data_IF_658600719433
#
_entry.id   IF_658600719433
#
_cell.length_a   1.000
_cell.length_b   1.000
_cell.length_c   1.000
_cell.angle_alpha   90.00
_cell.angle_beta   90.00
_cell.angle_gamma   90.00
#
_symmetry.space_group_name_H-M   'P 1'
#
loop_
_entity.id
_entity.type
_entity.pdbx_description
1 polymer ?
#
# COMPACT_ATOMS: atom_id res chain seq x y z
N UNK A 1 -25.97 40.98 -7.81
CA UNK A 1 -25.45 40.99 -6.68
C UNK A 1 -24.98 39.33 -6.64
N UNK A 2 -23.87 38.93 -7.03
CA UNK A 2 -23.41 37.22 -6.98
C UNK A 2 -23.04 37.69 -5.28
N UNK A 3 -23.84 36.80 -4.41
CA UNK A 3 -23.39 36.23 -3.05
C UNK A 3 -21.99 35.56 -3.46
N UNK A 4 -20.82 36.61 -2.78
CA UNK A 4 -19.40 35.72 -3.14
C UNK A 4 -19.33 34.14 -1.47
N UNK A 5 -19.83 32.91 -2.24
CA UNK A 5 -19.45 31.77 -1.55
C UNK A 5 -18.36 32.47 -0.28
N UNK A 6 -18.95 32.38 0.53
CA UNK A 6 -17.82 32.14 1.90
C UNK A 6 -17.11 30.89 2.18
N UNK A 7 -16.41 30.79 1.65
CA UNK A 7 -15.62 29.69 1.62
C UNK A 7 -15.55 29.06 2.45
N UNK A 8 -16.18 28.06 3.19
CA UNK A 8 -16.09 27.73 4.94
C UNK A 8 -15.29 26.78 4.99
N UNK A 9 -14.06 27.51 5.72
CA UNK A 9 -12.65 26.78 6.30
C UNK A 9 -12.83 25.11 6.42
N UNK A 10 -12.05 24.47 5.89
CA UNK A 10 -11.94 23.13 5.93
C UNK A 10 -11.95 22.43 7.55
N UNK A 11 -13.13 21.36 8.04
CA UNK A 11 -13.66 20.99 9.26
C UNK A 11 -13.09 19.69 9.48
N UNK A 12 -13.18 18.93 10.52
CA UNK A 12 -12.94 18.04 10.91
C UNK A 12 -13.88 17.15 11.56
N UNK A 13 -14.49 16.23 11.02
CA UNK A 13 -15.52 15.31 11.67
C UNK A 13 -15.32 14.22 12.24
N UNK A 14 -15.25 14.36 13.53
CA UNK A 14 -15.38 12.73 14.56
C UNK A 14 -16.71 12.75 14.79
N UNK A 15 -16.30 11.36 13.91
CA UNK A 15 -18.10 10.62 13.55
C UNK A 15 -17.72 9.25 14.64
N UNK A 16 -18.52 9.74 16.15
CA UNK A 16 -18.04 8.39 16.87
C UNK A 16 -19.78 7.64 17.31
N UNK A 17 -20.49 7.82 16.40
CA UNK A 17 -21.98 7.64 16.37
C UNK A 17 -22.64 7.05 15.23
N UNK A 18 -22.79 5.49 14.63
CA UNK A 18 -23.53 4.46 13.84
C UNK A 18 -24.02 5.95 12.99
N UNK A 19 -25.44 6.57 13.65
CA UNK A 19 -25.90 7.39 12.78
C UNK A 19 -25.78 8.53 12.11
N UNK A 20 -24.44 8.95 13.14
CA UNK A 20 -24.04 10.55 12.77
C UNK A 20 -23.11 9.80 11.39
N UNK A 21 -22.50 8.55 11.41
CA UNK A 21 -21.28 7.88 10.57
C UNK A 21 -22.13 7.59 9.32
N UNK A 22 -23.34 7.17 8.99
CA UNK A 22 -24.40 6.75 8.16
C UNK A 22 -24.47 7.56 7.51
N UNK A 23 -25.13 9.41 8.20
CA UNK A 23 -24.94 10.44 7.50
C UNK A 23 -24.13 11.13 6.63
N UNK A 24 -23.43 11.27 7.30
CA UNK A 24 -22.07 11.25 6.44
C UNK A 24 -21.45 10.51 5.83
N UNK A 25 -21.55 9.02 5.70
CA UNK A 25 -21.15 8.06 4.23
C UNK A 25 -22.23 8.21 3.64
N UNK A 26 -23.47 8.20 3.44
CA UNK A 26 -24.72 8.72 2.70
C UNK A 26 -23.83 9.93 2.00
N UNK A 27 -24.58 11.46 2.48
CA UNK A 27 -23.55 12.32 1.84
C UNK A 27 -22.50 12.54 0.79
N UNK A 28 -21.16 11.72 1.43
CA UNK A 28 -19.64 11.52 0.75
C UNK A 28 -20.34 10.64 -0.72
N UNK A 29 -21.42 9.34 -0.01
CA UNK A 29 -21.18 8.85 -1.64
C UNK A 29 -22.36 9.64 -2.58
N UNK A 30 -23.16 10.24 -2.49
CA UNK A 30 -23.81 11.53 -3.37
C UNK A 30 -22.79 12.07 -3.88
N UNK A 31 -22.49 13.46 -3.22
CA UNK A 31 -21.60 14.32 -3.56
C UNK A 31 -20.13 14.34 -4.16
N UNK A 32 -19.44 13.06 -3.74
CA UNK A 32 -18.05 12.79 -4.26
C UNK A 32 -18.05 11.26 -4.81
N UNK A 33 -17.00 11.81 -6.21
CA UNK A 33 -16.41 10.61 -6.79
C UNK A 33 -15.08 10.22 -6.60
N UNK A 34 -14.54 11.23 -5.89
CA UNK A 34 -12.94 11.13 -5.60
C UNK A 34 -13.00 11.60 -3.79
N UNK A 35 -11.88 10.61 -2.74
CA UNK A 35 -11.85 10.84 -2.10
C UNK A 35 -10.47 9.92 -1.23
N UNK A 36 -10.05 11.14 -0.55
CA UNK A 36 -8.62 10.57 0.02
C UNK A 36 -9.20 9.90 1.01
N UNK A 37 -8.25 8.91 1.55
CA UNK A 37 -8.24 7.55 2.52
C UNK A 37 -7.21 7.20 3.56
N UNK A 38 -7.35 7.14 4.54
CA UNK A 38 -6.26 6.27 5.40
C UNK A 38 -7.13 5.68 6.83
N UNK A 39 -6.74 4.50 6.75
CA UNK A 39 -6.84 3.69 7.83
C UNK A 39 -5.31 3.37 8.61
N UNK A 40 -5.83 3.30 10.25
CA UNK A 40 -4.97 3.23 11.62
C UNK A 40 -5.67 1.98 12.19
N UNK A 41 -4.72 1.19 12.64
CA UNK A 41 -5.20 0.18 13.15
C UNK A 41 -4.43 -0.13 14.48
N UNK A 42 -4.64 -0.81 15.65
CA UNK A 42 -3.72 -0.81 16.70
C UNK A 42 -2.89 -2.31 16.06
N UNK A 43 -1.68 -2.66 17.25
CA UNK A 43 -1.21 -3.62 16.83
C UNK A 43 -1.54 -5.47 16.82
N UNK A 44 -3.00 -5.04 17.51
CA UNK A 44 -3.87 -6.83 17.35
C UNK A 44 -4.39 -6.56 15.72
N UNK A 45 -4.39 -5.61 14.98
CA UNK A 45 -4.54 -5.67 13.70
C UNK A 45 -6.22 -4.77 13.77
N UNK A 46 -7.06 -4.92 14.30
CA UNK A 46 -8.15 -4.08 14.32
C UNK A 46 -7.76 -2.47 13.71
N UNK A 47 -9.02 -2.40 12.95
CA UNK A 47 -8.92 -0.69 12.73
C UNK A 47 -9.52 -0.01 13.96
N UNK A 48 -8.80 0.40 14.27
CA UNK A 48 -9.05 1.96 15.01
C UNK A 48 -9.86 3.13 14.69
N UNK A 49 -9.58 3.56 13.92
CA UNK A 49 -9.96 4.61 12.82
C UNK A 49 -9.79 4.65 10.95
N UNK A 50 -10.97 4.74 10.58
CA UNK A 50 -10.55 4.93 9.06
C UNK A 50 -10.95 7.06 8.91
N UNK A 51 -9.94 7.40 7.91
CA UNK A 51 -10.16 8.72 8.24
C UNK A 51 -10.18 8.91 6.54
N UNK A 52 -11.78 9.81 5.98
CA UNK A 52 -11.40 10.37 4.55
C UNK A 52 -10.93 11.73 4.51
N UNK A 53 -10.83 12.14 3.40
CA UNK A 53 -10.73 13.62 2.73
C UNK A 53 -11.21 13.72 1.86
N UNK A 54 -11.89 15.57 1.38
CA UNK A 54 -12.77 15.69 0.36
C UNK A 54 -11.82 16.44 -0.49
N UNK A 55 -12.24 16.73 -1.83
CA UNK A 55 -11.81 18.15 -2.68
C UNK A 55 -11.84 19.21 -1.62
N UNK A 56 -12.80 19.65 -1.18
CA UNK A 56 -12.78 20.78 -0.02
C UNK A 56 -11.88 21.39 0.87
N UNK A 57 -11.76 20.04 1.32
CA UNK A 57 -10.63 19.70 2.74
C UNK A 57 -10.80 19.20 3.53
N UNK A 58 -12.60 19.30 3.53
CA UNK A 58 -13.25 18.57 4.71
C UNK A 58 -12.52 17.06 5.30
N UNK A 59 -12.30 16.77 6.33
CA UNK A 59 -11.62 15.29 7.17
C UNK A 59 -12.57 15.06 7.68
N UNK A 60 -13.22 13.54 7.66
CA UNK A 60 -14.26 12.92 8.37
C UNK A 60 -13.17 11.60 8.71
N UNK A 61 -13.58 11.87 10.47
CA UNK A 61 -13.03 10.74 11.08
C UNK A 61 -13.98 9.74 11.44
N UNK A 62 -13.95 8.24 11.37
CA UNK A 62 -14.78 7.39 11.45
C UNK A 62 -14.17 6.49 12.89
N UNK A 63 -14.59 6.95 14.07
CA UNK A 63 -14.25 6.19 15.18
C UNK A 63 -14.80 4.69 15.67
N UNK A 64 -14.25 3.41 14.44
CA UNK A 64 -14.35 2.03 14.86
C UNK A 64 -13.92 1.70 16.00
N UNK A 65 -13.21 2.03 17.01
CA UNK A 65 -12.53 1.53 18.32
C UNK A 65 -13.50 1.80 19.51
N UNK A 66 -14.12 2.91 19.11
CA UNK A 66 -15.33 3.33 19.91
C UNK A 66 -16.43 2.36 19.42
N UNK A 67 -16.84 1.96 18.29
CA UNK A 67 -18.14 1.54 17.69
C UNK A 67 -17.96 1.22 16.67
N UNK A 68 -17.82 -0.63 16.44
CA UNK A 68 -17.79 -1.57 15.23
C UNK A 68 -18.57 -1.60 14.44
N UNK A 69 -19.61 -1.31 14.91
CA UNK A 69 -20.56 -1.02 13.83
C UNK A 69 -20.66 0.22 12.83
N UNK A 70 -19.66 1.50 13.37
CA UNK A 70 -19.42 2.62 11.92
C UNK A 70 -19.09 1.49 11.13
N UNK A 71 -18.14 0.99 10.77
CA UNK A 71 -17.77 0.36 9.51
C UNK A 71 -18.86 -0.47 8.82
N UNK A 72 -20.05 -1.25 9.28
CA UNK A 72 -20.98 -1.85 8.34
C UNK A 72 -22.22 -0.67 8.21
N UNK A 73 -23.23 -1.22 9.98
CA UNK A 73 -24.19 -0.34 9.83
C UNK A 73 -23.91 1.34 9.65
N UNK A 74 -22.75 2.09 9.95
CA UNK A 74 -21.84 3.65 9.79
C UNK A 74 -21.80 3.42 8.19
N UNK A 75 -21.72 2.29 7.17
CA UNK A 75 -21.66 2.41 5.80
C UNK A 75 -20.44 2.47 5.65
N UNK A 76 -19.28 3.04 6.29
CA UNK A 76 -18.08 3.30 5.58
C UNK A 76 -17.20 1.83 4.83
N UNK A 77 -17.93 0.82 5.18
CA UNK A 77 -17.44 -0.25 4.32
C UNK A 77 -18.45 -0.12 2.52
N UNK A 78 -19.20 0.60 2.56
CA UNK A 78 -19.64 0.68 1.31
C UNK A 78 -18.66 1.27 0.53
N UNK A 79 -18.26 2.87 0.99
CA UNK A 79 -17.09 4.01 -0.10
C UNK A 79 -16.15 2.59 -0.17
N UNK A 80 -15.45 2.08 0.87
CA UNK A 80 -14.08 1.49 0.81
C UNK A 80 -14.28 0.12 -0.63
N UNK A 81 -15.54 -0.31 -0.82
CA UNK A 81 -15.83 -1.46 -1.35
C UNK A 81 -16.36 -1.03 -2.83
N UNK A 82 -17.07 0.54 -2.94
CA UNK A 82 -17.26 1.25 -3.74
C UNK A 82 -16.57 1.54 -5.28
N UNK A 83 -17.36 1.09 -6.17
CA UNK A 83 -16.39 0.73 -7.97
C UNK A 83 -16.41 2.18 -8.06
N UNK A 84 -17.19 3.25 -8.06
CA UNK A 84 -17.86 4.35 -8.51
C UNK A 84 -16.94 5.69 -7.64
N UNK A 85 -16.79 5.39 -6.72
CA UNK A 85 -15.37 6.16 -5.79
C UNK A 85 -14.26 6.03 -5.71
N UNK A 86 -13.45 6.56 -6.29
CA UNK A 86 -11.66 6.46 -6.41
C UNK A 86 -11.11 6.41 -4.79
N UNK A 87 -10.80 5.79 -4.03
CA UNK A 87 -10.14 6.28 -2.75
C UNK A 87 -8.50 6.16 -3.53
N UNK A 88 -8.20 7.92 -2.97
CA UNK A 88 -6.92 8.25 -3.46
C UNK A 88 -5.96 7.61 -1.80
N UNK A 89 -4.80 7.07 -1.73
CA UNK A 89 -4.11 6.88 -0.60
C UNK A 89 -2.75 6.55 -1.04
N UNK A 90 -1.84 6.13 0.34
CA UNK A 90 -1.00 6.04 0.53
C UNK A 90 -0.11 5.00 0.88
N UNK A 91 0.06 4.23 -0.03
CA UNK A 91 0.78 3.19 0.57
C UNK A 91 -0.26 1.74 1.43
N UNK A 92 -1.46 1.69 0.78
CA UNK A 92 -2.87 0.79 1.00
C UNK A 92 -2.18 -0.39 1.14
N UNK A 93 -1.38 -0.95 1.14
CA UNK A 93 -1.21 -2.38 1.29
C UNK A 93 -1.57 -2.87 3.00
N UNK A 94 -1.23 -2.00 3.75
CA UNK A 94 -1.45 -2.64 5.36
C UNK A 94 -2.88 -2.68 5.42
N UNK A 95 -3.59 -1.48 5.02
CA UNK A 95 -4.95 -1.16 5.36
C UNK A 95 -5.82 -2.16 4.46
N UNK A 96 -5.57 -2.46 3.31
CA UNK A 96 -5.75 -3.43 2.80
C UNK A 96 -5.99 -5.18 3.79
N UNK A 97 -4.70 -5.46 4.42
CA UNK A 97 -4.19 -6.61 4.74
C UNK A 97 -5.58 -6.63 6.01
N UNK A 98 -5.35 -5.44 6.50
CA UNK A 98 -6.36 -5.21 7.63
C UNK A 98 -7.69 -5.62 7.31
N UNK A 99 -8.52 -4.82 6.40
CA UNK A 99 -9.45 -4.43 6.22
C UNK A 99 -9.88 -5.99 5.62
N UNK A 100 -9.28 -6.64 4.67
CA UNK A 100 -9.55 -8.27 4.04
C UNK A 100 -9.83 -9.19 5.62
N UNK A 101 -8.38 -9.04 6.14
CA UNK A 101 -8.24 -9.91 7.14
C UNK A 101 -9.27 -10.03 8.39
N UNK A 102 -9.39 -8.97 8.95
CA UNK A 102 -10.18 -8.49 10.11
C UNK A 102 -11.92 -8.38 9.77
N UNK A 103 -11.90 -7.81 8.52
CA UNK A 103 -13.33 -7.23 8.37
C UNK A 103 -14.04 -7.87 7.33
N UNK A 104 -13.48 -8.68 6.26
CA UNK A 104 -13.99 -9.36 5.09
C UNK A 104 -13.90 -8.02 3.78
N UNK A 105 -13.20 -7.03 4.41
CA UNK A 105 -13.65 -5.85 3.33
C UNK A 105 -13.04 -5.55 2.25
N UNK A 106 -13.14 -5.86 0.70
CA UNK A 106 -12.42 -5.97 -0.44
C UNK A 106 -12.01 -4.53 -1.07
N UNK A 107 -10.96 -3.58 -0.36
CA UNK A 107 -10.67 -2.81 -0.75
C UNK A 107 -10.83 -2.73 -2.45
N UNK A 108 -11.52 -1.40 -3.10
CA UNK A 108 -11.89 -1.58 -4.23
C UNK A 108 -11.78 0.00 -4.87
N UNK A 109 -11.15 -0.07 -6.31
CA UNK A 109 -10.92 1.53 -6.74
C UNK A 109 -10.00 2.62 -6.15
N UNK A 110 -8.90 2.03 -6.49
CA UNK A 110 -7.82 2.48 -5.46
C UNK A 110 -6.88 3.53 -6.45
N UNK A 111 -6.11 5.03 -6.42
CA UNK A 111 -5.08 5.36 -6.58
C UNK A 111 -4.28 5.20 -5.57
N UNK A 112 -2.74 4.66 -5.40
CA UNK A 112 -1.88 4.52 -4.46
C UNK A 112 -1.03 5.45 -4.73
N UNK A 113 -0.77 6.90 -4.14
CA UNK A 113 0.58 7.94 -4.39
C UNK A 113 1.62 6.99 -4.79
N UNK A 114 1.91 6.07 -3.39
CA UNK A 114 3.10 5.49 -3.50
C UNK A 114 3.41 4.28 -5.04
N UNK A 115 2.77 3.47 -5.01
CA UNK A 115 2.62 3.08 -6.39
C UNK A 115 3.10 4.09 -7.70
N UNK A 116 2.08 4.96 -7.92
CA UNK A 116 2.65 6.00 -9.02
C UNK A 116 3.80 6.55 -9.02
N UNK A 117 4.25 6.69 -8.01
CA UNK A 117 5.56 6.91 -7.60
C UNK A 117 6.49 6.15 -7.85
N UNK A 118 6.63 4.87 -7.96
CA UNK A 118 7.08 4.33 -7.93
C UNK A 118 6.92 3.52 -9.64
N UNK A 119 6.29 3.86 -9.92
CA UNK A 119 6.01 3.83 -11.51
C UNK A 119 6.43 4.56 -12.40
N UNK A 120 6.40 6.08 -11.60
CA UNK A 120 7.04 7.29 -12.28
C UNK A 120 8.48 6.81 -12.65
N UNK A 121 9.22 6.37 -11.67
CA UNK A 121 10.83 6.08 -11.11
C UNK A 121 11.41 4.89 -12.14
N UNK A 122 10.42 3.64 -12.37
CA UNK A 122 10.76 2.66 -13.10
C UNK A 122 10.78 3.49 -14.79
N UNK A 123 9.68 4.62 -14.48
CA UNK A 123 9.47 5.04 -16.62
C UNK A 123 10.81 6.15 -16.82
N UNK A 124 11.52 6.32 -15.07
CA UNK A 124 12.53 6.92 -15.93
C UNK A 124 13.94 6.42 -15.81
N UNK A 125 13.77 4.87 -15.78
CA UNK A 125 14.91 3.68 -15.59
C UNK A 125 15.63 3.79 -14.18
N UNK A 126 14.52 4.28 -13.71
CA UNK A 126 15.15 4.07 -11.99
C UNK A 126 14.60 2.58 -11.17
N UNK A 127 15.46 2.58 -10.29
CA UNK A 127 14.60 1.27 -9.31
C UNK A 127 13.49 1.55 -8.44
N UNK A 128 12.75 0.48 -8.55
CA UNK A 128 11.46 0.67 -7.32
C UNK A 128 11.75 1.17 -6.07
N UNK A 129 11.27 1.95 -5.54
CA UNK A 129 11.15 2.35 -4.67
C UNK A 129 9.80 3.20 -3.31
N UNK A 130 10.05 2.91 -2.09
CA UNK A 130 9.66 3.20 -1.31
C UNK A 130 9.90 4.70 -0.85
N UNK A 131 8.86 6.16 -0.86
CA UNK A 131 9.11 7.26 -0.38
C UNK A 131 8.12 7.53 1.06
N UNK A 132 8.37 8.06 1.97
CA UNK A 132 7.34 8.64 3.27
C UNK A 132 6.39 9.96 2.53
N UNK A 133 4.98 9.43 2.68
CA UNK A 133 3.79 10.90 2.37
C UNK A 133 4.92 12.49 2.57
N UNK A 134 5.35 12.57 3.87
CA UNK A 134 5.69 14.05 4.03
C UNK A 134 7.08 14.27 2.93
N UNK A 135 7.70 13.37 2.67
CA UNK A 135 9.33 13.57 1.46
C UNK A 135 8.42 13.44 0.78
N UNK A 136 7.47 13.28 0.07
CA UNK A 136 6.99 12.75 -1.34
C UNK A 136 5.71 14.40 -1.76
N UNK A 137 5.18 15.02 -0.65
CA UNK A 137 4.52 16.01 -0.42
C UNK A 137 6.12 17.19 -0.81
N UNK A 138 6.97 16.97 -0.47
CA UNK A 138 8.25 18.25 -0.34
C UNK A 138 8.57 17.73 -1.66
N UNK A 139 8.70 17.02 -2.29
CA UNK A 139 9.22 16.66 -3.92
C UNK A 139 8.52 17.54 -4.53
N UNK A 140 7.22 17.22 -4.32
CA UNK A 140 5.71 17.74 -5.20
C UNK A 140 5.67 19.26 -4.75
N UNK A 141 6.10 19.89 -4.05
CA UNK A 141 6.37 21.35 -3.55
C UNK A 141 4.75 22.04 -2.96
N UNK A 142 4.21 20.35 -2.16
CA UNK A 142 3.14 20.42 -1.71
C UNK A 142 3.07 20.69 -0.13
N UNK A 143 1.98 21.61 0.60
CA UNK A 143 1.84 21.74 1.79
C UNK A 143 2.27 20.62 2.81
N UNK A 144 3.07 20.15 3.86
CA UNK A 144 3.08 19.10 4.52
C UNK A 144 2.79 19.83 6.05
N UNK A 145 1.69 19.29 6.67
CA UNK A 145 1.76 19.35 8.28
C UNK A 145 2.13 18.38 8.75
N UNK A 146 3.23 18.98 9.75
CA UNK A 146 4.33 18.67 10.62
C UNK A 146 3.72 18.28 11.92
N UNK A 147 4.18 17.29 12.11
CA UNK A 147 3.49 17.23 13.37
C UNK A 147 4.35 17.19 14.41
N UNK A 148 4.08 17.45 15.98
CA UNK A 148 4.46 17.98 17.06
C UNK A 148 6.06 17.11 17.37
N UNK A 149 6.85 17.30 17.59
CA UNK A 149 8.09 16.20 17.83
C UNK A 149 7.57 15.53 18.83
N UNK A 150 6.94 15.52 20.03
CA UNK A 150 6.86 14.54 20.80
C UNK A 150 5.68 13.59 20.48
N UNK A 151 4.66 14.21 19.39
CA UNK A 151 3.80 13.09 18.80
C UNK A 151 4.13 12.11 18.30
N UNK A 152 5.41 12.99 17.32
CA UNK A 152 6.00 12.14 16.05
C UNK A 152 6.81 10.82 17.01
N UNK A 153 7.38 11.29 18.08
CA UNK A 153 7.73 9.90 19.47
C UNK A 153 6.88 9.33 19.95
N UNK A 154 5.61 9.29 20.31
CA UNK A 154 5.05 8.87 20.60
C UNK A 154 4.49 8.12 19.44
N UNK A 155 4.02 7.90 18.25
CA UNK A 155 3.86 7.17 17.03
C UNK A 155 5.01 6.29 16.61
N UNK A 156 6.07 6.74 17.14
CA UNK A 156 6.81 5.04 17.00
C UNK A 156 7.10 4.25 18.07
N UNK A 157 6.64 4.82 19.52
CA UNK A 157 7.01 3.96 20.75
C UNK A 157 6.19 3.27 21.36
N UNK A 158 4.68 3.53 20.77
CA UNK A 158 3.37 3.22 20.95
C UNK A 158 2.57 2.74 19.64
N UNK A 159 2.69 1.69 18.98
CA UNK A 159 1.35 0.78 18.16
C UNK A 159 0.15 1.01 18.16
N UNK A 160 0.11 1.55 20.17
CA UNK A 160 -1.21 1.42 20.22
C UNK A 160 -2.16 2.61 20.48
N UNK A 161 -1.27 3.81 20.04
CA UNK A 161 -1.89 5.25 19.85
C UNK A 161 -3.04 5.35 19.28
N UNK A 162 -3.43 4.76 18.45
CA UNK A 162 -4.22 4.81 17.59
C UNK A 162 -5.62 4.33 18.46
N UNK A 163 -5.59 3.72 19.17
CA UNK A 163 -6.75 3.00 19.86
C UNK A 163 -6.78 3.11 20.99
N UNK A 164 -6.49 4.38 21.41
CA UNK A 164 -6.36 5.02 22.96
C UNK A 164 -7.95 5.79 22.28
N UNK A 165 -8.65 6.50 23.37
CA UNK A 165 -9.62 7.27 23.43
C UNK A 165 -9.75 7.97 25.05
N UNK A 166 -10.40 9.26 24.36
CA UNK A 166 -10.91 10.08 23.20
C UNK A 166 -9.77 10.53 22.22
N UNK A 167 -10.27 10.76 20.72
CA UNK A 167 -9.40 11.15 19.53
C UNK A 167 -8.84 12.33 19.80
N UNK A 168 -7.66 12.39 20.48
CA UNK A 168 -7.00 13.84 20.52
C UNK A 168 -7.31 14.39 19.35
N UNK A 169 -6.67 15.87 19.78
CA UNK A 169 -6.65 17.19 18.78
C UNK A 169 -5.37 16.59 18.33
N UNK A 170 -4.22 16.13 18.22
CA UNK A 170 -3.00 15.77 17.59
C UNK A 170 -3.09 14.20 16.97
N UNK A 171 -4.36 13.39 17.12
CA UNK A 171 -4.43 12.63 16.52
C UNK A 171 -5.46 12.93 14.70
N UNK A 172 -6.32 14.12 15.27
CA UNK A 172 -7.02 14.57 14.43
C UNK A 172 -5.75 15.32 13.43
N UNK A 173 -5.75 16.31 13.69
CA UNK A 173 -4.02 16.78 12.84
C UNK A 173 -3.20 15.63 12.54
N UNK A 174 -2.77 14.49 12.78
CA UNK A 174 -2.09 13.55 12.31
C UNK A 174 -2.92 13.19 11.09
N UNK A 175 -4.32 12.12 11.38
CA UNK A 175 -5.31 11.89 10.35
C UNK A 175 -5.56 13.27 9.00
N UNK A 176 -5.52 14.43 9.58
CA UNK A 176 -5.66 15.19 8.04
C UNK A 176 -4.36 15.61 7.83
N UNK A 177 -3.11 15.59 8.25
CA UNK A 177 -1.75 15.32 7.57
C UNK A 177 -1.63 14.16 6.88
N UNK A 178 -2.37 13.22 6.66
CA UNK A 178 -2.52 11.77 6.22
C UNK A 178 -3.42 12.40 4.93
N UNK A 179 -4.61 12.44 4.61
CA UNK A 179 -5.49 12.72 4.22
C UNK A 179 -6.05 14.16 3.06
N UNK A 180 -5.51 15.08 3.73
CA UNK A 180 -5.68 16.63 3.21
C UNK A 180 -4.67 16.95 1.74
N UNK A 181 -3.31 16.38 2.40
CA UNK A 181 -2.77 16.45 1.19
C UNK A 181 -2.38 16.12 -0.36
N UNK A 182 -3.32 14.54 0.24
CA UNK A 182 -3.30 13.86 -1.37
C UNK A 182 -4.76 14.46 -2.00
N UNK A 183 -5.49 15.43 -2.24
CA UNK A 183 -6.48 15.62 -2.88
C UNK A 183 -6.51 17.41 -2.82
N UNK A 184 -6.89 17.97 -3.82
CA UNK A 184 -6.52 17.68 -5.40
C UNK A 184 -5.38 17.72 -5.46
N UNK A 185 -4.08 18.19 -4.92
CA UNK A 185 -3.09 18.67 -5.10
C UNK A 185 -1.98 17.04 -5.79
N UNK A 186 -1.95 16.24 -4.53
CA UNK A 186 -1.28 15.02 -5.08
C UNK A 186 -1.42 14.08 -6.07
N UNK A 187 -2.76 14.03 -5.92
CA UNK A 187 -3.47 13.24 -6.78
C UNK A 187 -2.90 13.81 -8.46
N UNK A 188 -3.83 15.08 -8.88
CA UNK A 188 -3.37 15.40 -9.87
C UNK A 188 -2.00 15.74 -10.42
N UNK A 189 -0.52 16.10 -9.08
CA UNK A 189 0.62 15.87 -10.23
C UNK A 189 1.04 14.93 -10.16
N UNK A 190 0.88 13.57 -9.48
CA UNK A 190 1.07 12.79 -10.06
C UNK A 190 0.69 11.62 -10.85
N UNK A 191 -0.73 11.94 -11.05
CA UNK A 191 -1.53 11.73 -12.05
C UNK A 191 -0.89 12.21 -13.76
N UNK A 192 -0.34 13.21 -13.65
CA UNK A 192 0.17 13.78 -14.41
C UNK A 192 1.82 13.38 -14.59
N UNK A 193 2.37 13.34 -13.83
CA UNK A 193 3.62 12.75 -14.21
C UNK A 193 3.48 11.28 -14.49
N UNK A 194 2.69 10.12 -14.48
CA UNK A 194 2.55 9.08 -14.76
C UNK A 194 2.23 9.25 -16.61
N UNK A 195 2.88 9.27 -17.58
CA UNK A 195 2.39 9.69 -18.87
C UNK A 195 1.39 8.46 -19.28
N UNK A 196 0.55 8.75 -20.18
CA UNK A 196 -0.38 7.98 -20.59
C UNK A 196 -0.17 6.66 -20.77
N UNK A 197 0.66 6.35 -21.93
CA UNK A 197 1.33 4.62 -21.76
C UNK A 197 1.74 4.08 -20.68
N UNK A 198 1.92 4.71 -19.85
CA UNK A 198 2.52 4.06 -18.07
C UNK A 198 0.84 3.99 -17.60
N UNK A 199 -0.25 4.09 -17.82
CA UNK A 199 -1.57 4.33 -17.11
C UNK A 199 -1.76 2.31 -17.06
N UNK A 200 -2.04 2.00 -17.67
CA UNK A 200 -1.92 0.39 -17.67
C UNK A 200 -1.10 -0.63 -16.93
N UNK A 201 -0.14 0.41 -16.78
CA UNK A 201 1.32 -0.54 -15.80
C UNK A 201 0.99 -0.22 -14.25
N UNK A 202 0.28 1.73 -14.16
CA UNK A 202 -0.13 1.82 -12.83
C UNK A 202 -0.87 1.03 -12.71
N UNK A 203 -2.45 1.08 -13.07
CA UNK A 203 -3.26 0.35 -12.60
C UNK A 203 -2.83 -1.17 -12.18
N UNK A 204 -1.58 -1.87 -13.27
CA UNK A 204 -1.63 -3.24 -12.63
C UNK A 204 -0.62 -3.73 -11.60
N UNK A 205 0.09 -2.33 -11.05
CA UNK A 205 1.13 -2.36 -9.80
C UNK A 205 0.21 -2.21 -9.01
N UNK A 206 -1.03 -1.32 -8.48
CA UNK A 206 -1.71 -1.29 -7.98
C UNK A 206 -2.49 -1.95 -7.40
N UNK A 207 -3.37 -2.64 -8.33
CA UNK A 207 -3.83 -4.50 -8.23
C UNK A 207 -2.51 -5.36 -7.62
N UNK A 208 -1.60 -5.19 -7.68
CA UNK A 208 -0.53 -5.80 -7.14
C UNK A 208 0.01 -5.58 -5.80
N UNK A 209 -0.41 -4.20 -5.39
CA UNK A 209 -0.63 -3.70 -3.77
C UNK A 209 -1.75 -4.07 -3.05
N UNK A 210 -2.83 -4.09 -3.93
CA UNK A 210 -3.83 -5.07 -2.97
C UNK A 210 -3.74 -6.07 -2.85
N UNK A 211 -3.38 -6.82 -3.83
CA UNK A 211 -3.01 -8.85 -3.97
C UNK A 211 -1.64 -8.51 -2.80
N UNK A 212 -0.91 -7.71 -2.79
CA UNK A 212 -0.05 -8.14 -1.71
C UNK A 212 -0.36 -7.70 0.14
N UNK A 213 -1.52 -7.09 0.36
CA UNK A 213 -2.21 -6.76 1.43
C UNK A 213 -2.82 -8.04 1.63
N UNK A 214 -3.13 -8.81 0.76
CA UNK A 214 -4.21 -10.06 1.20
C UNK A 214 -3.00 -11.53 1.28
N UNK A 215 -2.18 -11.58 0.18
CA UNK A 215 -1.43 -12.29 -0.04
C UNK A 215 0.57 -12.15 -0.21
N UNK A 216 0.82 -11.66 0.70
CA UNK A 216 1.83 -11.20 0.79
C UNK A 216 3.33 -11.87 0.01
N UNK A 217 2.88 -12.96 0.57
CA UNK A 217 4.37 -14.38 0.15
C UNK A 217 4.36 -14.50 -0.70
N UNK A 218 2.94 -14.67 -1.53
CA UNK A 218 3.03 -15.09 -3.29
C UNK A 218 3.37 -13.52 -4.22
N UNK A 219 2.87 -12.03 -3.75
CA UNK A 219 3.52 -11.28 -4.25
C UNK A 219 5.09 -11.21 -4.28
N UNK A 220 5.48 -11.21 -3.11
CA UNK A 220 6.60 -11.22 -2.66
C UNK A 220 7.70 -12.14 -3.21
N UNK A 221 7.43 -13.11 -3.61
CA UNK A 221 8.23 -14.09 -4.50
C UNK A 221 7.95 -14.14 -6.02
N UNK A 222 7.04 -13.31 -6.52
CA UNK A 222 6.77 -12.70 -7.72
C UNK A 222 7.87 -11.19 -7.87
N UNK A 223 7.83 -10.34 -7.08
CA UNK A 223 9.11 -9.51 -6.98
C UNK A 223 10.09 -9.44 -7.18
N UNK A 224 11.15 -10.64 -6.40
CA UNK A 224 11.76 -11.15 -5.94
C UNK A 224 12.33 -11.99 -7.47
N UNK A 225 11.62 -12.84 -7.64
CA UNK A 225 11.67 -12.83 -9.50
C UNK A 225 11.92 -12.28 -10.32
N UNK A 226 10.97 -11.58 -10.57
CA UNK A 226 11.25 -10.42 -11.34
C UNK A 226 12.49 -9.37 -11.05
N UNK A 227 12.85 -8.81 -9.99
CA UNK A 227 14.48 -8.33 -9.37
C UNK A 227 15.23 -9.14 -9.77
N UNK A 228 15.60 -10.25 -9.80
CA UNK A 228 16.77 -10.99 -10.24
C UNK A 228 16.61 -11.11 -11.78
N UNK A 229 15.40 -11.65 -12.71
CA UNK A 229 15.59 -11.27 -14.05
C UNK A 229 15.67 -9.59 -14.28
N UNK A 230 15.52 -8.61 -14.14
CA UNK A 230 16.11 -7.13 -14.22
C UNK A 230 16.98 -7.22 -13.84
N UNK A 231 17.95 -7.35 -12.68
CA UNK A 231 19.51 -7.64 -12.71
C UNK A 231 20.44 -8.18 -13.61
N UNK A 232 19.72 -9.64 -13.90
CA UNK A 232 20.49 -10.14 -15.13
C UNK A 232 20.09 -9.77 -16.40
N UNK A 233 19.36 -8.72 -16.89
CA UNK A 233 19.49 -8.17 -17.98
C UNK A 233 19.94 -6.88 -17.65
N UNK A 234 19.87 -5.95 -16.89
CA UNK A 234 20.97 -5.04 -16.72
C UNK A 234 22.60 -4.60 -16.44
N UNK A 235 22.68 -6.32 -15.95
CA UNK A 235 23.96 -6.72 -15.68
C UNK A 235 24.57 -7.24 -17.61
N UNK A 236 23.87 -7.37 -18.52
CA UNK A 236 24.32 -7.20 -19.84
C UNK A 236 24.32 -6.03 -20.37
N UNK A 237 23.85 -4.88 -20.01
CA UNK A 237 23.75 -3.31 -20.42
C UNK A 237 25.06 -2.46 -19.91
N UNK A 238 25.25 -1.72 -20.53
CA UNK A 238 26.47 -0.47 -19.38
C UNK A 238 26.13 0.02 -18.27
N UNK A 239 26.31 0.02 -17.41
CA UNK A 239 25.90 0.88 -16.15
C UNK A 239 25.79 2.08 -16.44
N UNK A 240 24.84 2.80 -15.86
CA UNK A 240 24.60 4.23 -15.82
C UNK A 240 25.28 4.87 -14.84
N UNK A 241 26.29 5.45 -15.69
CA UNK A 241 27.72 5.84 -14.58
C UNK A 241 27.32 6.97 -14.01
N UNK A 242 26.32 7.80 -14.49
CA UNK A 242 25.78 9.39 -14.18
C UNK A 242 24.61 9.44 -13.67
N UNK A 243 23.45 9.19 -12.80
CA UNK A 243 22.30 10.21 -12.68
C UNK A 243 22.71 11.32 -13.03
N UNK A 244 21.13 12.25 -13.91
CA UNK A 244 20.65 13.21 -13.83
C UNK A 244 20.56 13.89 -12.33
N UNK A 245 20.55 15.50 -12.80
CA UNK A 245 19.68 15.88 -11.35
C UNK A 245 19.14 15.53 -10.74
N UNK A 246 17.79 15.57 -11.90
CA UNK A 246 16.41 14.87 -11.94
C UNK A 246 16.11 13.98 -10.83
N UNK A 247 17.04 12.72 -11.30
CA UNK A 247 17.19 11.41 -11.03
C UNK A 247 17.89 11.24 -9.20
N UNK A 248 18.33 12.13 -9.55
CA UNK A 248 19.64 12.11 -8.28
C UNK A 248 18.00 13.07 -7.02
N UNK A 249 16.99 13.89 -7.37
CA UNK A 249 16.13 14.49 -6.79
C UNK A 249 14.78 13.49 -5.99
N UNK A 250 14.76 12.69 -7.24
CA UNK A 250 13.80 11.47 -7.68
C UNK A 250 13.89 10.16 -6.26
N UNK A 251 15.35 10.31 -6.15
CA UNK A 251 16.08 9.21 -5.49
C UNK A 251 16.47 9.54 -3.89
N UNK A 252 16.67 10.43 -3.54
CA UNK A 252 16.70 11.37 -2.26
C UNK A 252 15.44 10.90 -1.48
N UNK A 253 15.56 10.34 -0.12
CA UNK A 253 14.71 10.39 1.00
C UNK A 253 13.96 9.29 0.89
N UNK A 254 14.56 8.52 -0.50
CA UNK A 254 13.43 7.01 -0.70
C UNK A 254 14.38 5.58 -0.22
N UNK A 255 13.51 4.62 0.02
CA UNK A 255 14.09 3.42 0.43
C UNK A 255 13.77 2.18 -0.78
N UNK A 256 14.93 1.50 -0.86
CA UNK A 256 14.99 0.53 -1.55
C UNK A 256 13.62 -0.36 -1.32
N UNK A 257 12.59 -1.07 -2.11
CA UNK A 257 11.44 -1.82 -1.44
C UNK A 257 12.13 -3.37 -0.76
N UNK A 258 13.27 -3.89 -1.25
CA UNK A 258 13.83 -5.58 -0.92
C UNK A 258 14.00 -4.82 0.77
N UNK A 259 14.57 -3.73 1.02
CA UNK A 259 15.19 -4.03 2.57
C UNK A 259 13.81 -3.76 3.34
N UNK A 260 12.95 -3.19 3.22
CA UNK A 260 11.45 -3.30 3.67
C UNK A 260 10.33 -4.39 3.55
N UNK A 261 11.06 -5.52 2.80
CA UNK A 261 10.75 -7.09 2.19
C UNK A 261 11.65 -7.13 4.09
N UNK A 262 12.52 -7.25 4.07
CA UNK A 262 13.67 -7.95 5.40
C UNK A 262 13.06 -7.77 6.60
N UNK A 263 12.55 -6.26 6.81
CA UNK A 263 12.50 -5.82 8.44
C UNK A 263 10.83 -6.21 9.17
N UNK A 264 10.08 -6.50 8.42
CA UNK A 264 8.92 -7.00 8.60
C UNK A 264 8.20 -7.93 9.80
N UNK A 265 9.13 -8.08 10.58
CA UNK A 265 9.18 -8.28 12.01
C UNK A 265 9.08 -7.40 12.86
N UNK A 266 7.92 -6.39 12.92
CA UNK A 266 8.34 -5.35 14.13
C UNK A 266 8.48 -3.95 13.64
N UNK A 267 8.70 -3.02 13.08
CA UNK A 267 8.61 -1.87 12.86
C UNK A 267 7.74 -1.20 12.36
N UNK A 268 7.15 0.42 11.76
CA UNK A 268 6.63 0.86 11.15
C UNK A 268 7.83 1.55 10.25
N UNK A 269 7.82 1.81 9.28
CA UNK A 269 8.75 2.69 8.49
C UNK A 269 8.93 3.89 9.21
N UNK A 270 9.58 4.36 10.06
CA UNK A 270 9.33 5.55 10.02
C UNK A 270 11.48 5.94 10.47
N UNK A 271 11.63 6.71 9.67
CA UNK A 271 12.99 7.51 9.48
C UNK A 271 14.57 7.32 10.22
N UNK A 272 14.80 6.49 9.04
CA UNK A 272 16.25 6.56 9.39
C UNK A 272 17.37 7.53 8.80
N UNK A 273 17.20 8.62 8.93
CA UNK A 273 17.72 10.34 9.14
C UNK A 273 19.92 9.77 8.71
N UNK A 274 20.24 9.62 7.91
CA UNK A 274 21.10 9.51 8.13
C UNK A 274 21.88 10.78 8.48
N UNK A 275 22.96 10.49 9.47
CA UNK A 275 23.56 11.61 10.54
C UNK A 275 24.81 11.87 9.70
N UNK A 276 25.13 13.31 8.78
CA UNK A 276 26.10 13.52 8.21
C UNK A 276 27.30 13.35 9.15
N UNK A 277 28.30 12.56 9.25
CA UNK A 277 29.39 12.42 9.88
C UNK A 277 30.08 13.21 9.05
N UNK A 278 30.79 14.50 9.71
CA UNK A 278 32.14 15.16 8.58
C UNK A 278 33.60 14.48 8.35
N UNK A 279 33.75 14.86 7.09
CA UNK A 279 35.16 14.35 6.95
C UNK A 279 36.16 14.79 7.72
N UNK A 280 37.01 13.97 8.38
CA UNK A 280 38.42 14.46 8.84
C UNK A 280 39.65 13.14 8.44
N UNK A 281 40.13 13.67 8.01
CA UNK A 281 41.52 12.65 7.41
C UNK A 281 42.63 13.29 8.29
N UNK A 282 43.36 11.84 9.23
CA UNK A 282 44.73 11.69 9.39
C UNK A 282 45.36 10.36 9.73
N UNK A 283 45.86 9.65 8.88
CA UNK A 283 46.76 9.73 8.68
C UNK A 283 47.68 8.39 9.66
N UNK A 284 48.68 7.88 9.07
CA UNK A 284 49.59 6.72 10.18
C UNK A 284 50.09 6.98 11.34
N UNK A 285 50.28 6.16 12.15
CA UNK A 285 51.34 6.59 13.59
C UNK A 285 51.48 5.18 14.57
N UNK A 286 52.18 4.84 14.76
CA UNK A 286 52.70 3.32 15.34
C UNK A 286 52.73 3.19 16.57
N UNK A 287 52.87 1.64 16.73
CA UNK A 287 52.01 1.29 18.08
C UNK A 287 53.52 1.97 18.91
N UNK A 288 53.73 1.91 20.67
CA UNK A 288 53.82 0.52 21.34
C UNK A 288 52.94 0.73 22.69
N UNK A 289 52.89 -0.48 23.09
CA UNK A 289 52.54 -1.06 24.78
C UNK A 289 54.13 -1.01 25.56
N UNK A 290 53.87 -1.15 26.89
CA UNK A 290 52.91 -1.40 27.82
C UNK A 290 52.80 -1.13 29.09
N UNK A 291 51.88 -1.32 30.14
CA UNK A 291 52.08 -1.05 31.62
C UNK A 291 50.97 -1.65 32.41
N UNK A 292 51.29 -2.29 33.25
CA UNK A 292 50.90 -3.30 34.32
C UNK A 292 49.91 -2.77 35.03
N UNK A 293 49.22 -4.12 35.53
CA UNK A 293 47.81 -4.21 36.59
C UNK A 293 47.25 -5.74 36.56
N UNK A 294 47.50 -6.48 37.97
CA UNK A 294 46.97 -7.53 38.31
C UNK A 294 45.45 -7.33 39.36
N UNK A 295 45.33 -9.12 39.18
CA UNK A 295 43.89 -9.22 40.22
C UNK A 295 42.66 -9.11 39.47
N UNK A 296 41.20 -9.84 40.05
CA UNK A 296 41.28 -11.28 40.54
C UNK A 296 40.22 -11.91 40.00
N UNK A 297 39.90 -12.89 39.87
CA UNK A 297 38.66 -14.02 40.10
C UNK A 297 38.37 -14.02 41.15
N UNK A 298 36.76 -14.55 41.34
CA UNK A 298 36.59 -15.21 42.26
C UNK A 298 35.68 -16.29 41.65
N UNK A 299 35.70 -17.56 42.18
CA UNK A 299 35.43 -18.81 42.20
C UNK A 299 33.56 -19.06 42.51
N UNK A 300 32.51 -20.25 41.50
CA UNK A 300 31.97 -21.21 42.62
C UNK A 300 31.11 -21.01 42.22
N UNK A 301 30.23 -22.34 42.05
CA UNK A 301 29.02 -23.42 42.34
C UNK A 301 27.76 -22.96 41.93
N UNK A 302 27.65 -24.10 40.89
CA UNK A 302 27.09 -25.07 40.74
C UNK A 302 24.77 -24.52 41.74
N UNK A 303 24.25 -24.83 40.89
CA UNK A 303 22.74 -25.31 41.14
C UNK A 303 22.56 -26.47 40.09
N UNK A 304 22.06 -27.79 39.97
CA UNK A 304 21.35 -28.48 39.53
C UNK A 304 20.09 -27.98 38.37
N UNK A 305 20.38 -28.80 37.39
CA UNK A 305 19.02 -29.41 36.76
C UNK A 305 18.17 -30.66 36.92
N UNK A 306 17.00 -30.10 36.90
CA UNK A 306 16.05 -31.42 37.67
C UNK A 306 14.97 -31.19 36.05
N UNK A 307 14.83 -32.65 35.28
CA UNK A 307 14.61 -32.88 34.16
C UNK A 307 13.00 -33.18 34.25
N UNK A 308 11.48 -32.81 33.98
CA UNK A 308 10.78 -34.01 33.94
C UNK A 308 9.67 -33.49 32.39
N UNK A 309 9.38 -34.88 31.87
CA UNK A 309 9.09 -35.54 30.33
C UNK A 309 7.63 -34.71 30.79
N UNK A 310 7.63 -34.74 29.13
CA UNK A 310 5.92 -34.24 28.31
C UNK A 310 6.02 -34.94 26.96
N UNK A 311 5.72 -36.19 26.76
CA UNK A 311 5.31 -36.63 25.56
C UNK A 311 4.09 -36.00 24.94
N UNK A 312 4.33 -35.37 23.69
CA UNK A 312 3.49 -36.09 22.68
C UNK A 312 3.48 -35.34 20.95
N UNK A 313 3.90 -36.35 19.73
CA UNK A 313 3.15 -35.88 18.68
C UNK A 313 2.76 -34.94 18.11
N UNK A 314 3.20 -35.15 16.78
CA UNK A 314 2.15 -34.76 15.55
C UNK A 314 3.08 -34.80 14.58
N UNK A 315 2.80 -35.75 14.15
CA UNK A 315 3.80 -36.51 12.64
C UNK A 315 3.74 -36.08 11.62
N UNK A 316 5.22 -36.10 10.68
CA UNK A 316 5.26 -35.87 9.24
C UNK A 316 4.68 -37.07 8.30
N UNK A 317 4.38 -36.16 6.94
CA UNK A 317 3.95 -36.89 5.92
C UNK A 317 4.76 -36.72 4.97
N UNK A 318 5.47 -37.41 4.13
CA UNK A 318 6.69 -36.86 3.50
C UNK A 318 6.58 -38.39 2.71
N UNK A 319 5.87 -39.16 1.25
CA UNK A 319 6.65 -40.24 0.82
C UNK A 319 6.00 -40.20 -0.21
N UNK A 320 7.29 -40.36 -1.56
CA UNK A 320 7.09 -40.83 -2.73
C UNK A 320 6.87 -42.33 -2.70
N UNK A 321 6.87 -43.06 -3.75
CA UNK A 321 7.06 -43.06 -5.42
C UNK A 321 6.73 -44.32 -5.95
N UNK A 322 5.98 -44.25 -7.13
CA UNK A 322 6.21 -45.37 -8.22
C UNK A 322 5.42 -45.38 -9.17
N UNK A 323 5.89 -46.23 -10.18
CA UNK A 323 5.69 -46.10 -11.84
C UNK A 323 5.51 -47.57 -12.78
N UNK A 324 4.42 -46.83 -13.97
CA UNK A 324 5.20 -48.16 -15.06
C UNK A 324 4.59 -47.29 -16.30
N UNK A 325 4.67 -47.02 -17.38
CA UNK A 325 5.65 -47.97 -18.29
C UNK A 325 4.07 -48.68 -19.09
N UNK A 326 3.82 -48.56 -20.32
CA UNK A 326 4.62 -48.66 -21.63
C UNK A 326 4.27 -48.19 -22.80
N UNK A 327 4.87 -48.04 -24.05
CA UNK A 327 4.55 -48.00 -25.18
C UNK A 327 3.64 -47.47 -26.29
N UNK A 328 3.91 -46.65 -27.00
CA UNK A 328 4.67 -46.34 -27.94
C UNK A 328 3.54 -44.76 -28.77
N UNK A 329 4.99 -44.03 -29.74
CA UNK A 329 5.94 -44.59 -30.71
C UNK A 329 6.88 -42.97 -31.59
N UNK A 330 6.99 -43.12 -32.44
CA UNK A 330 7.91 -42.75 -33.19
C UNK A 330 7.74 -40.68 -34.01
N UNK A 331 7.98 -40.06 -33.92
CA UNK A 331 8.04 -38.89 -34.16
C UNK A 331 8.09 -38.48 -36.00
N UNK A 332 7.77 -37.44 -37.00
CA UNK A 332 8.13 -37.05 -37.84
C UNK A 332 8.05 -35.63 -38.13
N UNK A 333 9.61 -34.73 -37.97
CA UNK A 333 9.13 -33.65 -38.74
C UNK A 333 8.76 -33.10 -40.37
N UNK A 334 8.03 -32.40 -40.67
CA UNK A 334 7.98 -31.85 -41.41
C UNK A 334 8.67 -30.45 -41.71
N UNK A 335 8.96 -29.41 -42.88
CA UNK A 335 9.30 -28.43 -42.82
C UNK A 335 8.03 -27.59 -43.85
N UNK A 336 8.49 -26.27 -43.88
CA UNK A 336 7.61 -25.40 -44.94
C UNK A 336 6.88 -24.55 -45.04
N UNK A 337 6.76 -23.03 -44.68
CA UNK A 337 5.85 -22.03 -45.76
C UNK A 337 4.79 -22.19 -45.72
N UNK A 338 4.21 -20.65 -45.75
CA UNK A 338 2.75 -20.38 -46.39
C UNK A 338 1.77 -19.87 -45.49
N UNK A 339 1.93 -18.71 -45.01
CA UNK A 339 0.69 -18.27 -44.42
C UNK A 339 -0.74 -18.35 -45.28
N UNK A 340 -1.64 -18.36 -43.78
CA UNK A 340 -3.20 -17.28 -44.34
C UNK A 340 -3.94 -16.70 -43.59
N UNK A 341 -4.51 -15.62 -44.00
CA UNK A 341 -5.07 -14.91 -42.87
C UNK A 341 -7.05 -15.64 -43.08
N UNK A 342 -7.26 -15.73 -42.09
CA UNK A 342 -8.90 -16.20 -41.30
C UNK A 342 -9.16 -14.94 -40.71
N UNK A 343 -10.41 -14.79 -40.87
CA UNK A 343 -11.25 -14.15 -40.23
C UNK A 343 -11.75 -14.01 -39.05
N UNK A 344 -11.93 -13.38 -38.38
CA UNK A 344 -13.37 -13.29 -37.09
C UNK A 344 -14.56 -13.60 -37.73
N UNK A 345 -15.41 -14.61 -36.97
CA UNK A 345 -16.65 -15.20 -37.53
C UNK A 345 -17.82 -14.64 -35.74
N UNK A 346 -18.44 -13.69 -36.10
CA UNK A 346 -19.21 -13.59 -34.81
C UNK A 346 -20.07 -14.72 -34.93
N UNK A 347 -20.83 -14.77 -33.54
CA UNK A 347 -22.13 -15.79 -33.63
C UNK A 347 -22.82 -15.11 -32.60
N UNK A 348 -23.87 -14.79 -33.23
CA UNK A 348 -25.07 -14.15 -32.76
C UNK A 348 -26.32 -14.60 -33.85
N UNK A 349 -27.05 -16.11 -33.05
CA UNK A 349 -28.51 -16.63 -33.45
C UNK A 349 -29.11 -15.91 -33.19
N UNK A 350 -30.23 -15.33 -33.61
CA UNK A 350 -31.82 -15.29 -32.91
C UNK A 350 -32.81 -16.29 -32.36
N UNK A 351 -33.23 -16.16 -31.25
CA UNK A 351 -35.25 -16.73 -32.08
C UNK A 351 -35.44 -15.91 -30.80
N UNK A 352 -37.16 -15.48 -31.68
CA UNK A 352 -38.12 -14.30 -31.58
C UNK A 352 -39.34 -15.01 -32.11
N UNK A 353 -40.28 -15.79 -31.21
CA UNK A 353 -41.38 -16.37 -31.51
C UNK A 353 -42.36 -15.30 -31.27
N UNK A 354 -43.04 -15.51 -32.54
CA UNK A 354 -44.57 -14.24 -32.59
C UNK A 354 -45.65 -14.91 -31.43
N UNK A 355 -46.62 -14.74 -31.02
CA UNK A 355 -48.18 -14.53 -31.06
C UNK A 355 -48.67 -13.66 -30.57
N UNK A 356 -49.57 -12.97 -31.90
CA UNK A 356 -51.08 -12.46 -31.40
C UNK A 356 -51.27 -11.44 -30.23
N UNK A 357 -51.93 -10.58 -30.92
CA UNK A 357 -53.45 -9.86 -30.97
C UNK A 357 -53.46 -9.04 -29.59
N UNK A 358 -53.51 -7.67 -30.24
CA UNK A 358 -55.04 -6.91 -29.81
C UNK A 358 -54.76 -5.50 -30.72
N UNK A 359 -56.19 -5.12 -31.63
CA UNK A 359 -56.38 -4.05 -32.39
C UNK A 359 -56.61 -3.28 -30.82
N UNK A 360 -56.85 -1.84 -31.08
CA UNK A 360 -56.36 -0.67 -32.19
C UNK A 360 -56.45 0.99 -32.30
N UNK A 361 -57.03 1.62 -32.99
CA UNK A 361 -57.42 2.88 -33.04
C UNK A 361 -56.32 3.71 -32.47
N UNK A 362 -55.61 5.07 -33.13
CA UNK A 362 -54.84 6.15 -33.21
C UNK A 362 -56.54 7.04 -33.13
N UNK A 363 -56.34 7.72 -32.23
CA UNK A 363 -56.70 9.35 -31.81
C UNK A 363 -55.59 10.21 -32.17
N UNK A 364 -55.82 11.11 -32.65
CA UNK A 364 -54.83 12.32 -32.65
C UNK A 364 -55.36 13.65 -31.87
N UNK A 365 -54.78 14.16 -30.95
CA UNK A 365 -55.60 15.12 -30.63
C UNK A 365 -54.26 15.81 -29.02
#
# INVERSE_FOLDING_TARGET
MEKSKEESKPKIHVLSSVSKAKQATDSLLLSHKILSACCKSGHNGMVAIVAMGTLEGDVYVFDVKKDRSVIFDGGVSRILQSLDVLKVMHGCSQAVSVLNNQHGIALRNVFDTQVAYSVMLQSEGLPERAVELAALCDKTAIPSFQLSKNFNKLLREDADVWMRRPITEEMQKALAAEVTPLLPHLYSRLLQAVRPEHQAWLARMTQEELRNGVRPGAVRAARIKRAHQEQRESAKQSPLLRLSSRQRLLLADTLPLCRLAYSRSGSSLVGQSATKSATKSEVWGSNPSPGQGRCRLPDDQQVRTHGHLATSNLQFYSLHLWAALSSQNHPTRLTAKGGLVVALRSVASHNRRWETGREGAVVIA
#
